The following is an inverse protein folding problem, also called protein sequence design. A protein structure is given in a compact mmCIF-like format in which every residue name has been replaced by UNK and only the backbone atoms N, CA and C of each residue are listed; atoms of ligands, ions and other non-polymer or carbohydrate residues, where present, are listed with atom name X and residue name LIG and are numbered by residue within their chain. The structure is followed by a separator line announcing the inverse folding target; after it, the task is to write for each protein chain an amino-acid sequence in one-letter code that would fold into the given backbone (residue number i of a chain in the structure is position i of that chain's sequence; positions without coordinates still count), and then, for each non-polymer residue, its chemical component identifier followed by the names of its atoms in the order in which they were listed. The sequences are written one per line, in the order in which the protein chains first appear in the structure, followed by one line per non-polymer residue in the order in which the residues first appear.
data_IF_340620254211
#
_entry.id   IF_340620254211
#
_cell.length_a   1.000
_cell.length_b   1.000
_cell.length_c   1.000
_cell.angle_alpha   90.00
_cell.angle_beta   90.00
_cell.angle_gamma   90.00
#
_symmetry.space_group_name_H-M   'P 1'
#
loop_
_entity.id
_entity.type
_entity.pdbx_description
1 polymer ?
#
# COMPACT_ATOMS: atom_id res chain seq x y z
N UNK A 1 -15.21 -19.43 19.55
CA UNK A 1 -16.76 -20.05 19.89
C UNK A 1 -16.54 -21.59 20.19
N UNK A 2 -15.80 -22.56 20.39
CA UNK A 2 -15.55 -24.08 21.37
C UNK A 2 -15.18 -23.41 22.68
N UNK A 3 -14.08 -22.85 23.07
CA UNK A 3 -13.55 -22.46 24.43
C UNK A 3 -15.04 -21.74 25.19
N UNK A 4 -16.07 -20.70 24.95
CA UNK A 4 -16.88 -20.26 24.93
C UNK A 4 -18.10 -21.35 25.36
N UNK A 5 -18.25 -22.27 24.70
CA UNK A 5 -19.17 -23.57 25.01
C UNK A 5 -18.91 -24.62 25.90
N UNK A 6 -17.41 -24.33 26.09
CA UNK A 6 -17.04 -25.40 27.32
C UNK A 6 -17.00 -24.73 28.86
N UNK A 7 -16.74 -23.42 28.84
CA UNK A 7 -17.56 -22.65 30.46
C UNK A 7 -18.72 -22.82 30.60
N UNK A 8 -19.71 -22.74 29.18
CA UNK A 8 -21.03 -22.93 29.68
C UNK A 8 -21.48 -23.75 29.95
N UNK A 9 -21.06 -25.01 29.79
CA UNK A 9 -21.15 -26.30 30.04
C UNK A 9 -20.56 -26.78 31.31
N UNK A 10 -19.40 -26.22 32.01
CA UNK A 10 -19.13 -26.09 33.21
C UNK A 10 -19.82 -25.40 34.45
N UNK A 11 -20.20 -24.58 34.22
CA UNK A 11 -21.39 -23.75 34.86
C UNK A 11 -22.60 -24.47 35.10
N UNK A 12 -22.71 -25.35 34.09
CA UNK A 12 -23.87 -26.02 34.32
C UNK A 12 -24.17 -26.96 35.19
N UNK A 13 -22.90 -27.70 35.48
CA UNK A 13 -22.21 -28.83 35.95
C UNK A 13 -21.90 -28.45 37.41
N UNK A 14 -21.81 -27.54 37.71
CA UNK A 14 -21.22 -27.09 39.37
C UNK A 14 -22.76 -26.76 39.78
N UNK A 15 -23.79 -26.71 39.45
CA UNK A 15 -25.07 -26.39 40.01
C UNK A 15 -25.63 -27.80 40.35
N UNK A 16 -24.94 -28.85 40.24
CA UNK A 16 -25.57 -30.17 40.97
C UNK A 16 -25.14 -30.66 42.28
N UNK A 17 -23.86 -30.10 42.25
CA UNK A 17 -22.84 -30.34 43.63
C UNK A 17 -23.17 -29.04 44.96
N UNK A 18 -24.22 -29.52 46.02
CA UNK A 18 -24.61 -28.57 46.61
C UNK A 18 -23.52 -27.36 47.57
N UNK A 19 -23.12 -26.61 46.63
CA UNK A 19 -22.49 -25.24 47.44
C UNK A 19 -23.83 -24.41 47.30
N UNK A 20 -23.75 -22.96 48.32
CA UNK A 20 -24.69 -22.38 48.35
C UNK A 20 -23.95 -21.42 47.66
N UNK A 21 -23.91 -21.02 46.25
CA UNK A 21 -23.92 -20.21 44.93
C UNK A 21 -24.85 -19.12 45.60
N UNK A 22 -23.82 -17.82 46.00
CA UNK A 22 -24.91 -16.40 46.19
C UNK A 22 -24.74 -16.01 44.99
N UNK A 23 -26.04 -14.79 45.22
CA UNK A 23 -26.45 -13.96 44.05
C UNK A 23 -25.00 -13.01 43.37
N UNK A 24 -23.91 -12.97 45.12
CA UNK A 24 -22.44 -12.15 44.39
C UNK A 24 -21.65 -13.10 43.63
N UNK A 25 -22.06 -14.73 43.68
CA UNK A 25 -20.71 -15.18 43.17
C UNK A 25 -21.48 -15.20 41.87
N UNK A 26 -22.82 -15.17 41.91
CA UNK A 26 -22.95 -15.12 39.96
C UNK A 26 -22.68 -13.94 39.79
N UNK A 27 -23.17 -12.81 40.41
CA UNK A 27 -23.03 -11.51 39.68
C UNK A 27 -21.39 -10.69 39.50
N UNK A 28 -20.60 -11.40 40.28
CA UNK A 28 -18.91 -11.54 40.71
C UNK A 28 -18.38 -12.06 39.09
N UNK A 29 -18.71 -13.48 38.87
CA UNK A 29 -18.54 -14.50 38.08
C UNK A 29 -19.32 -13.45 36.26
N UNK A 30 -20.41 -13.16 36.21
CA UNK A 30 -20.66 -12.38 35.74
C UNK A 30 -19.77 -11.12 34.50
N UNK A 31 -19.96 -10.25 35.95
CA UNK A 31 -18.77 -8.93 35.42
C UNK A 31 -17.40 -9.59 35.37
N UNK A 32 -16.30 -10.32 35.76
CA UNK A 32 -15.40 -11.49 35.48
C UNK A 32 -15.36 -11.46 33.82
N UNK A 33 -16.73 -12.88 33.83
CA UNK A 33 -16.73 -13.04 32.13
C UNK A 33 -17.00 -11.58 31.24
N UNK A 34 -17.40 -10.59 31.73
CA UNK A 34 -17.56 -9.73 30.72
C UNK A 34 -16.37 -8.73 30.54
N UNK A 35 -15.56 -8.68 31.60
CA UNK A 35 -14.12 -8.19 31.81
C UNK A 35 -13.50 -8.89 30.90
N UNK A 36 -13.31 -10.22 30.78
CA UNK A 36 -12.52 -11.15 29.98
C UNK A 36 -12.96 -10.94 28.76
N UNK A 37 -14.12 -10.87 28.38
CA UNK A 37 -14.65 -11.02 26.96
C UNK A 37 -14.66 -9.33 26.30
N UNK A 38 -14.46 -8.51 27.12
CA UNK A 38 -14.23 -7.27 26.58
C UNK A 38 -12.69 -7.42 26.06
N UNK A 39 -11.71 -7.75 27.15
CA UNK A 39 -10.11 -7.61 26.99
C UNK A 39 -9.88 -8.50 25.72
N UNK A 40 -10.75 -9.86 25.78
CA UNK A 40 -10.28 -10.71 24.51
C UNK A 40 -11.13 -9.95 23.02
N UNK A 41 -12.13 -9.05 23.31
CA UNK A 41 -12.62 -8.70 21.82
C UNK A 41 -12.15 -7.42 21.54
N UNK A 42 -11.12 -6.72 22.39
CA UNK A 42 -10.22 -5.67 22.32
C UNK A 42 -9.07 -5.61 21.20
N UNK A 43 -8.64 -4.92 19.81
CA UNK A 43 -7.85 -5.08 19.29
C UNK A 43 -6.71 -4.86 19.74
N UNK A 44 -5.53 -5.18 19.91
CA UNK A 44 -4.19 -4.45 20.02
C UNK A 44 -4.30 -3.22 19.36
N UNK A 45 -4.06 -1.94 20.21
CA UNK A 45 -3.77 -0.95 19.42
C UNK A 45 -1.72 -0.59 18.93
N UNK A 46 -2.60 -0.95 17.82
CA UNK A 46 -0.88 -0.39 17.28
C UNK A 46 -0.41 0.71 17.28
N UNK A 47 -0.77 1.75 17.69
CA UNK A 47 -0.17 2.77 18.67
C UNK A 47 0.16 2.87 19.92
N UNK A 48 -0.21 2.08 20.60
CA UNK A 48 0.70 1.51 21.73
C UNK A 48 1.45 0.43 21.88
N UNK A 49 1.40 -0.40 20.55
CA UNK A 49 2.32 -1.20 20.02
C UNK A 49 3.76 -0.45 19.84
N UNK A 50 3.18 0.52 18.99
CA UNK A 50 4.73 1.31 18.59
C UNK A 50 5.28 2.23 19.36
N UNK A 51 4.50 2.93 20.42
CA UNK A 51 4.88 3.64 21.29
C UNK A 51 5.67 2.69 22.46
N UNK A 52 5.80 1.46 22.92
CA UNK A 52 6.17 0.11 23.80
C UNK A 52 7.31 -0.02 23.22
N UNK A 53 7.06 -0.06 21.95
CA UNK A 53 8.28 -0.76 21.05
C UNK A 53 9.51 -0.02 20.89
N UNK A 54 8.95 1.19 20.85
CA UNK A 54 9.81 2.37 20.39
C UNK A 54 10.13 2.83 18.74
N UNK A 55 9.88 1.71 17.97
CA UNK A 55 9.98 2.22 16.52
C UNK A 55 8.67 1.85 15.58
N UNK A 56 8.96 2.29 14.05
CA UNK A 56 7.35 1.80 13.63
C UNK A 56 7.66 1.23 12.10
N UNK A 57 7.15 0.37 11.88
CA UNK A 57 7.22 -0.83 10.95
C UNK A 57 6.65 -0.10 9.74
N UNK A 58 7.05 0.34 8.62
CA UNK A 58 6.25 0.91 7.38
C UNK A 58 6.41 0.07 6.41
N UNK A 59 5.47 -0.53 5.40
CA UNK A 59 5.39 -1.62 4.52
C UNK A 59 5.59 -0.43 3.48
N UNK A 60 6.45 -0.44 2.77
CA UNK A 60 6.94 0.46 1.57
C UNK A 60 7.46 -0.02 -0.07
N UNK A 61 7.35 0.25 -1.01
CA UNK A 61 8.27 -0.01 -2.46
C UNK A 61 9.43 0.41 -1.90
N UNK A 62 10.30 -0.49 -3.52
CA UNK A 62 11.69 0.03 -3.18
C UNK A 62 11.93 0.61 -4.12
N UNK A 63 11.35 0.62 -5.30
CA UNK A 63 11.54 0.33 -7.18
C UNK A 63 10.74 1.48 -8.05
N UNK A 64 10.35 2.31 -7.58
CA UNK A 64 9.03 3.43 -7.78
C UNK A 64 10.15 4.90 -7.08
N UNK A 65 10.73 5.50 -8.20
CA UNK A 65 10.80 6.99 -8.31
C UNK A 65 10.11 7.66 -7.23
N UNK A 66 10.16 8.89 -6.97
CA UNK A 66 9.29 9.70 -6.60
C UNK A 66 8.17 9.21 -6.00
N UNK A 67 7.46 8.02 -5.60
CA UNK A 67 6.88 7.20 -4.38
C UNK A 67 7.84 6.24 -3.53
N UNK A 68 7.76 5.14 -3.82
CA UNK A 68 8.68 4.34 -2.74
C UNK A 68 10.25 4.13 -3.52
N UNK A 69 11.75 4.72 -3.11
CA UNK A 69 12.44 4.69 -3.88
C UNK A 69 13.66 4.05 -2.75
N UNK A 70 14.43 2.79 -2.84
CA UNK A 70 15.71 2.57 -2.61
C UNK A 70 16.82 2.68 -3.68
N UNK A 71 17.64 3.33 -3.18
CA UNK A 71 18.99 3.70 -4.46
C UNK A 71 19.74 1.95 -3.37
N UNK A 72 20.23 1.33 -4.49
CA UNK A 72 21.00 0.16 -4.09
C UNK A 72 22.41 0.42 -3.66
N UNK A 73 23.17 1.68 -4.14
CA UNK A 73 24.45 1.98 -3.70
C UNK A 73 24.89 2.67 -2.95
N UNK A 74 23.81 3.40 -2.60
CA UNK A 74 23.93 4.51 -0.68
C UNK A 74 23.21 3.87 0.16
N UNK A 75 21.65 3.06 -0.03
CA UNK A 75 21.22 2.66 0.96
C UNK A 75 20.09 3.44 0.98
N UNK A 76 19.99 4.75 0.54
CA UNK A 76 19.08 5.96 0.85
C UNK A 76 17.67 5.36 0.06
N UNK A 77 16.97 5.79 1.42
CA UNK A 77 15.59 5.67 0.92
C UNK A 77 14.72 7.56 0.15
N UNK A 78 14.43 7.19 -0.73
CA UNK A 78 13.59 8.58 -1.04
C UNK A 78 11.84 8.63 -1.56
N UNK A 79 11.12 9.41 -1.32
CA UNK A 79 10.12 9.55 -2.15
C UNK A 79 8.75 10.11 -1.38
N UNK A 80 7.70 10.09 -1.69
CA UNK A 80 6.44 10.09 -1.36
C UNK A 80 5.70 9.67 -0.16
N UNK A 81 6.37 8.64 -0.81
CA UNK A 81 5.57 7.35 0.53
C UNK A 81 6.75 7.00 1.65
N UNK A 82 8.16 7.00 1.67
CA UNK A 82 9.23 7.47 2.35
C UNK A 82 8.97 8.56 3.40
N UNK A 83 8.46 9.52 2.91
CA UNK A 83 8.31 11.03 3.24
C UNK A 83 7.41 11.06 4.55
N UNK A 84 6.17 10.00 3.73
CA UNK A 84 5.35 9.87 4.99
C UNK A 84 5.30 8.67 6.05
N UNK A 85 6.19 7.99 5.42
CA UNK A 85 6.35 7.17 6.55
C UNK A 85 7.08 8.05 7.63
N UNK A 86 7.73 8.57 7.52
CA UNK A 86 8.39 10.12 8.12
C UNK A 86 7.89 10.43 8.91
N UNK A 87 7.01 11.36 8.57
CA UNK A 87 6.04 12.07 8.72
C UNK A 87 5.46 11.32 9.96
N UNK A 88 4.67 10.34 10.08
CA UNK A 88 3.84 9.50 11.02
C UNK A 88 4.84 8.70 11.89
N UNK A 89 6.24 8.44 11.92
CA UNK A 89 7.34 8.45 12.83
C UNK A 89 7.13 9.49 13.83
N UNK A 90 7.81 10.91 13.11
CA UNK A 90 7.63 12.10 14.03
C UNK A 90 6.44 12.17 14.86
N UNK A 91 4.97 12.57 13.82
CA UNK A 91 4.11 12.55 14.95
C UNK A 91 4.03 11.64 15.72
N UNK A 92 4.39 10.30 16.04
CA UNK A 92 4.49 9.69 17.51
C UNK A 92 5.82 9.67 18.40
N UNK A 93 6.60 10.71 17.93
CA UNK A 93 7.38 11.68 18.89
C UNK A 93 8.70 10.64 18.99
N UNK A 94 8.75 9.51 17.69
CA UNK A 94 10.23 8.62 17.19
C UNK A 94 10.68 9.58 16.25
N UNK A 95 12.33 8.99 16.08
CA UNK A 95 13.31 10.01 15.19
C UNK A 95 13.15 9.01 13.60
N UNK A 96 12.17 10.16 12.63
CA UNK A 96 12.47 9.48 11.89
C UNK A 96 13.29 9.02 11.21
N UNK A 97 14.74 8.69 11.31
CA UNK A 97 16.15 8.95 10.24
C UNK A 97 16.42 7.34 11.03
N UNK A 98 16.38 6.66 12.67
CA UNK A 98 16.45 5.47 13.38
C UNK A 98 15.18 5.36 13.67
N UNK A 99 14.15 5.71 13.88
CA UNK A 99 13.31 4.49 14.24
C UNK A 99 12.08 4.05 13.58
N UNK A 100 12.30 4.03 12.05
CA UNK A 100 11.35 3.75 10.61
C UNK A 100 12.01 2.25 10.46
N UNK A 101 11.48 1.18 10.65
CA UNK A 101 11.81 0.05 10.48
C UNK A 101 10.84 0.36 8.48
N UNK A 102 11.74 -0.10 7.50
CA UNK A 102 11.16 -0.16 6.05
C UNK A 102 11.10 -1.22 5.96
N UNK A 103 10.13 -2.19 5.76
CA UNK A 103 10.09 -3.54 5.39
C UNK A 103 8.80 -3.85 3.53
N UNK A 104 9.87 -3.96 2.91
CA UNK A 104 9.21 -4.30 1.61
C UNK A 104 8.10 -5.21 1.83
N UNK A 105 6.67 -4.51 1.06
CA UNK A 105 5.73 -4.92 0.98
C UNK A 105 5.29 -5.24 -0.80
N UNK A 106 5.59 -6.62 -1.18
CA UNK A 106 4.76 -6.59 -2.53
C UNK A 106 3.00 -6.27 -3.13
N UNK A 107 3.09 -6.37 -3.59
CA UNK A 107 1.67 -6.56 -4.57
C UNK A 107 0.81 -7.69 -3.76
N UNK A 108 1.53 -9.14 -3.96
CA UNK A 108 0.62 -9.70 -3.18
C UNK A 108 0.66 -10.32 -1.79
N UNK A 109 1.89 -9.74 -1.19
CA UNK A 109 1.99 -9.91 0.09
C UNK A 109 1.23 -8.70 1.48
N UNK A 110 1.54 -7.86 0.73
CA UNK A 110 1.29 -6.52 1.28
C UNK A 110 0.13 -6.46 2.68
N UNK A 111 -1.06 -6.92 2.41
CA UNK A 111 -2.06 -7.01 2.99
C UNK A 111 -1.93 -8.29 4.04
N UNK A 112 -1.52 -9.56 3.80
CA UNK A 112 -1.10 -10.57 5.05
C UNK A 112 -0.05 -9.84 5.42
N UNK A 113 0.75 -8.98 5.38
CA UNK A 113 1.78 -8.25 6.50
C UNK A 113 1.34 -7.37 7.45
N UNK A 114 0.23 -6.75 6.76
CA UNK A 114 -0.42 -5.89 7.28
C UNK A 114 -1.11 -6.31 8.67
N UNK A 115 -2.41 -7.29 8.23
CA UNK A 115 -3.43 -8.33 9.06
C UNK A 115 -2.34 -9.27 10.31
N UNK A 116 -1.23 -9.97 9.72
CA UNK A 116 -0.71 -10.40 10.61
C UNK A 116 0.46 -9.21 11.68
N UNK A 117 0.45 -7.52 11.69
CA UNK A 117 0.91 -6.68 12.13
C UNK A 117 2.94 -7.28 11.89
N UNK A 118 3.47 -7.66 10.65
CA UNK A 118 4.50 -7.64 10.40
C UNK A 118 4.80 -6.12 9.98
N UNK A 119 3.67 -5.30 9.41
CA UNK A 119 4.09 -4.04 9.52
C UNK A 119 2.90 -3.29 9.86
N UNK A 120 2.99 -2.33 10.86
CA UNK A 120 2.55 -1.78 11.75
C UNK A 120 1.44 -0.57 10.43
N UNK A 121 1.94 0.15 9.56
CA UNK A 121 1.11 1.00 7.98
C UNK A 121 2.02 0.43 7.23
N UNK A 122 0.68 0.60 5.97
CA UNK A 122 1.30 0.18 4.60
C UNK A 122 0.80 1.24 3.78
N UNK A 123 2.10 1.65 3.30
CA UNK A 123 2.34 3.16 2.50
C UNK A 123 3.34 2.84 1.13
N UNK A 124 2.18 2.06 0.58
CA UNK A 124 3.12 2.24 -0.92
C UNK A 124 2.11 2.22 -2.26
N UNK A 125 1.69 3.27 -2.52
CA UNK A 125 0.63 2.60 -3.56
C UNK A 125 0.29 2.23 -3.86
N UNK A 126 -0.81 2.26 -2.88
CA UNK A 126 -1.65 1.14 -2.78
C UNK A 126 -3.04 1.55 -2.72
N UNK A 127 -3.84 1.14 -4.19
CA UNK A 127 -5.28 1.78 -5.06
C UNK A 127 -6.39 1.40 -3.98
N UNK A 128 -7.37 1.91 -2.68
CA UNK A 128 -8.17 2.40 -2.19
C UNK A 128 -9.11 1.71 -3.00
N UNK A 129 -10.09 0.57 -2.83
CA UNK A 129 -10.59 -0.07 -3.31
C UNK A 129 -11.71 -0.66 -2.12
N UNK A 130 -13.23 -0.55 -2.36
CA UNK A 130 -14.33 -1.07 -1.76
C UNK A 130 -13.74 -3.00 -1.20
N UNK A 131 -13.58 -3.35 -2.03
CA UNK A 131 -13.06 -4.96 -1.83
C UNK A 131 -12.02 -4.88 -0.82
N UNK A 132 -11.04 -3.98 -0.87
CA UNK A 132 -9.17 -4.12 0.05
C UNK A 132 -9.76 -3.47 1.33
N UNK A 133 -11.05 -2.60 1.38
CA UNK A 133 -11.26 -2.02 2.71
C UNK A 133 -12.52 -3.38 3.21
N UNK A 134 -13.32 -3.50 2.84
CA UNK A 134 -14.10 -4.35 3.47
C UNK A 134 -13.70 -5.98 3.93
N UNK A 135 -12.85 -6.35 2.84
CA UNK A 135 -12.67 -7.65 3.39
C UNK A 135 -10.95 -8.36 3.35
N UNK A 136 -10.10 -7.12 3.68
CA UNK A 136 -8.82 -8.13 3.54
C UNK A 136 -8.19 -6.98 4.79
N UNK A 137 -8.96 -6.72 6.10
CA UNK A 137 -8.76 -6.70 7.05
C UNK A 137 -7.97 -5.29 7.25
N UNK A 138 -7.83 -4.52 6.23
CA UNK A 138 -7.62 -2.99 5.94
C UNK A 138 -8.20 -1.90 6.01
N UNK A 139 -8.10 -0.70 6.78
CA UNK A 139 -8.70 0.25 6.42
C UNK A 139 -7.90 1.49 6.42
N UNK A 140 -8.65 2.09 5.39
CA UNK A 140 -7.60 3.30 4.13
C UNK A 140 -7.81 4.66 4.74
N UNK A 141 -6.51 5.26 5.62
CA UNK A 141 -6.38 6.47 6.11
C UNK A 141 -6.72 7.81 5.26
N UNK A 142 -7.51 7.81 4.12
CA UNK A 142 -7.61 8.31 2.96
C UNK A 142 -6.68 8.48 1.64
N UNK A 143 -7.01 9.28 0.72
CA UNK A 143 -6.23 9.09 -0.23
C UNK A 143 -4.91 10.22 -0.13
N UNK A 144 -3.81 9.71 -0.52
CA UNK A 144 -2.93 10.67 -0.65
C UNK A 144 -2.19 10.73 -2.06
N UNK A 145 -2.43 9.86 -2.67
CA UNK A 145 -2.15 10.11 -4.36
C UNK A 145 -3.27 10.19 -5.47
N UNK A 146 -3.70 10.67 -6.03
CA UNK A 146 -4.63 10.13 -7.14
C UNK A 146 -3.90 10.00 -8.66
N UNK A 147 -3.93 8.58 -8.85
CA UNK A 147 -3.11 8.43 -10.15
C UNK A 147 -4.23 7.62 -10.85
N UNK A 148 -3.56 7.56 -12.47
CA UNK A 148 -4.23 5.87 -12.97
C UNK A 148 -3.18 4.74 -13.18
N UNK A 149 -3.65 4.03 -14.14
CA UNK A 149 -3.52 2.78 -14.76
C UNK A 149 -2.97 3.42 -15.93
N UNK A 150 -1.33 3.42 -16.25
CA UNK A 150 -0.34 3.59 -17.49
C UNK A 150 -0.22 2.17 -18.01
N UNK A 151 0.25 2.36 -19.25
CA UNK A 151 0.91 1.20 -20.12
C UNK A 151 2.13 1.99 -21.09
N UNK A 152 3.34 1.78 -20.61
CA UNK A 152 5.15 1.34 -21.28
C UNK A 152 4.98 0.77 -22.11
N UNK A 153 5.54 0.69 -23.63
CA UNK A 153 5.20 0.29 -24.90
C UNK A 153 6.88 0.19 -25.44
N UNK A 154 7.44 -0.90 -25.97
CA UNK A 154 8.51 -0.69 -26.70
C UNK A 154 8.10 -0.65 -28.28
N UNK A 155 8.46 0.13 -28.83
CA UNK A 155 8.69 1.06 -29.76
C UNK A 155 9.22 -0.13 -31.31
N UNK A 156 9.87 -0.88 -30.87
CA UNK A 156 10.46 -1.67 -31.84
C UNK A 156 9.53 -2.99 -32.53
N UNK A 157 8.24 -3.11 -31.81
CA UNK A 157 7.13 -4.12 -32.32
C UNK A 157 5.79 -3.91 -33.13
N UNK A 158 4.97 -2.83 -32.06
CA UNK A 158 3.63 -2.81 -32.32
C UNK A 158 3.57 -1.26 -32.83
N UNK A 159 3.93 -1.29 -34.53
CA UNK A 159 4.33 0.34 -35.48
C UNK A 159 2.73 0.84 -35.48
N UNK A 160 1.54 -0.21 -34.81
CA UNK A 160 0.13 0.63 -35.38
C UNK A 160 0.38 1.19 -33.85
N UNK A 161 0.44 0.90 -32.85
CA UNK A 161 0.24 1.27 -31.41
C UNK A 161 0.95 2.38 -31.30
N UNK A 162 2.67 2.77 -32.13
CA UNK A 162 3.33 3.55 -31.95
C UNK A 162 2.54 4.78 -32.54
N UNK A 163 2.39 4.30 -33.79
CA UNK A 163 1.75 5.66 -34.78
C UNK A 163 0.61 5.90 -34.29
N UNK A 164 -0.55 4.95 -33.53
CA UNK A 164 -1.11 5.73 -32.56
C UNK A 164 -1.38 6.41 -31.58
N UNK A 165 -0.45 6.18 -31.37
CA UNK A 165 0.02 6.43 -29.86
C UNK A 165 -1.06 6.00 -28.47
N UNK A 166 -1.33 5.10 -28.64
CA UNK A 166 -2.51 4.54 -28.53
C UNK A 166 -2.13 2.65 -28.14
N UNK A 167 -2.87 2.36 -27.06
CA UNK A 167 -2.92 0.91 -26.52
C UNK A 167 -3.55 0.26 -26.92
N UNK A 168 -4.67 0.63 -28.49
CA UNK A 168 -5.47 -0.05 -28.67
C UNK A 168 -4.80 -1.25 -29.72
N UNK A 169 -3.62 -0.60 -30.55
CA UNK A 169 -2.59 -1.46 -31.49
C UNK A 169 -2.08 -2.40 -30.43
N UNK A 170 -2.38 -3.00 -29.46
CA UNK A 170 -1.50 -3.97 -28.76
C UNK A 170 -1.96 -5.65 -29.35
N UNK A 171 -2.72 -5.42 -30.18
CA UNK A 171 -3.13 -6.49 -30.74
C UNK A 171 -1.98 -7.85 -30.45
N UNK A 172 -2.41 -8.95 -29.66
CA UNK A 172 -1.26 -9.89 -29.94
C UNK A 172 -0.41 -9.51 -28.54
N UNK A 173 -0.43 -8.66 -28.32
CA UNK A 173 1.17 -8.16 -27.70
C UNK A 173 1.25 -9.28 -25.96
N UNK A 174 2.74 -9.61 -25.40
CA UNK A 174 2.70 -10.32 -24.15
C UNK A 174 2.78 -8.94 -23.45
N UNK A 175 2.19 -8.86 -22.46
CA UNK A 175 2.08 -7.35 -21.44
C UNK A 175 2.32 -7.47 -20.08
N UNK A 176 3.50 -7.06 -19.62
CA UNK A 176 3.80 -7.52 -18.06
C UNK A 176 3.09 -7.04 -17.24
N UNK A 177 2.48 -7.48 -16.05
CA UNK A 177 1.50 -7.04 -15.32
C UNK A 177 1.97 -7.54 -13.66
N UNK A 178 2.52 -6.52 -12.78
CA UNK A 178 2.26 -7.10 -11.16
C UNK A 178 1.23 -8.00 -10.37
N UNK A 179 1.19 -9.42 -10.04
CA UNK A 179 0.16 -10.24 -9.70
C UNK A 179 -0.27 -9.49 -8.26
N UNK A 180 -1.37 -9.64 -7.75
CA UNK A 180 -2.35 -9.26 -6.62
C UNK A 180 -2.73 -7.64 -6.96
N UNK A 181 -2.25 -7.30 -7.84
CA UNK A 181 -2.83 -5.70 -8.01
C UNK A 181 -4.49 -5.16 -8.83
N UNK A 182 -4.51 -4.52 -8.81
CA UNK A 182 -6.02 -3.48 -9.48
C UNK A 182 -5.39 -3.98 -11.13
N UNK A 183 -4.09 -3.69 -11.29
CA UNK A 183 -3.43 -3.16 -12.36
C UNK A 183 -4.00 -4.24 -13.30
N UNK A 184 -3.75 -5.75 -12.95
CA UNK A 184 -4.16 -7.33 -13.37
C UNK A 184 -5.17 -7.11 -13.99
N UNK A 185 -6.59 -7.07 -13.18
CA UNK A 185 -7.93 -6.84 -13.41
C UNK A 185 -8.21 -5.55 -13.98
N UNK A 186 -7.56 -4.47 -13.93
CA UNK A 186 -8.24 -3.53 -14.64
C UNK A 186 -7.76 -3.66 -16.89
N UNK A 187 -6.42 -3.89 -16.42
CA UNK A 187 -6.02 -4.32 -17.89
C UNK A 187 -6.98 -5.61 -18.80
N UNK A 188 -7.11 -6.52 -17.97
CA UNK A 188 -8.16 -7.92 -18.39
C UNK A 188 -9.48 -6.84 -18.65
N UNK A 189 -10.10 -6.18 -18.02
CA UNK A 189 -11.59 -5.32 -18.57
C UNK A 189 -11.40 -4.58 -19.16
N UNK A 190 -10.05 -3.73 -19.64
CA UNK A 190 -9.47 -2.61 -20.48
C UNK A 190 -9.54 -3.25 -22.17
N UNK A 191 -8.69 -4.40 -22.02
CA UNK A 191 -8.92 -5.07 -23.25
C UNK A 191 -9.55 -5.83 -24.25
N UNK A 192 -10.44 -6.60 -22.98
CA UNK A 192 -11.26 -7.46 -23.54
C UNK A 192 -12.55 -6.91 -23.84
N UNK A 193 -13.05 -5.60 -23.40
CA UNK A 193 -14.13 -4.50 -23.68
C UNK A 193 -13.85 -3.77 -24.90
N UNK A 194 -12.56 -3.89 -25.21
CA UNK A 194 -12.27 -3.77 -26.95
C UNK A 194 -12.20 -4.53 -27.87
N UNK A 195 -12.26 -5.85 -27.20
CA UNK A 195 -11.70 -7.30 -28.55
C UNK A 195 -10.67 -7.11 -28.98
N UNK A 196 -9.58 -6.60 -28.25
CA UNK A 196 -7.91 -6.50 -28.34
C UNK A 196 -7.37 -8.00 -27.72
N UNK A 197 -6.66 -8.92 -28.36
CA UNK A 197 -6.66 -10.20 -28.16
C UNK A 197 -5.33 -9.80 -27.34
N UNK A 198 -4.38 -10.59 -26.15
CA UNK A 198 -3.30 -10.42 -25.49
C UNK A 198 -2.81 -11.06 -24.65
N UNK A 199 -1.60 -11.53 -24.38
CA UNK A 199 -1.53 -12.33 -23.45
C UNK A 199 -0.73 -11.46 -21.98
N UNK A 200 -1.62 -11.87 -20.69
CA UNK A 200 -0.89 -11.55 -19.98
C UNK A 200 0.47 -12.17 -19.28
N UNK A 201 1.23 -11.72 -18.80
CA UNK A 201 2.52 -11.88 -18.26
C UNK A 201 2.60 -11.43 -16.93
N UNK A 202 2.39 -12.74 -15.85
CA UNK A 202 2.28 -11.98 -14.36
C UNK A 202 3.89 -12.21 -13.58
N UNK A 203 3.76 -10.90 -13.17
CA UNK A 203 5.76 -10.91 -12.53
C UNK A 203 5.24 -10.99 -10.98
N UNK A 204 6.04 -11.39 -10.28
CA UNK A 204 6.23 -10.57 -8.85
C UNK A 204 6.44 -9.08 -8.31
N UNK A 205 7.30 -9.05 -8.96
CA UNK A 205 7.65 -7.63 -8.89
C UNK A 205 8.09 -6.86 -9.82
N UNK A 206 8.55 -5.77 -9.67
CA UNK A 206 8.81 -4.12 -10.70
C UNK A 206 10.35 -4.42 -11.12
N UNK A 207 10.93 -5.46 -10.84
CA UNK A 207 12.42 -6.16 -11.50
C UNK A 207 12.33 -7.09 -11.86
N UNK A 208 11.50 -8.49 -11.67
CA UNK A 208 11.14 -9.22 -12.86
C UNK A 208 10.77 -8.38 -14.00
N UNK A 209 9.55 -7.44 -13.68
CA UNK A 209 8.90 -6.70 -15.05
C UNK A 209 9.44 -5.72 -15.73
N UNK A 210 10.80 -5.55 -14.83
CA UNK A 210 11.89 -4.79 -15.77
C UNK A 210 12.62 -5.21 -16.44
N UNK A 211 13.46 -6.21 -16.37
CA UNK A 211 14.15 -7.24 -16.86
C UNK A 211 13.79 -7.81 -17.92
N UNK A 212 11.85 -9.05 -18.20
CA UNK A 212 11.41 -9.23 -18.98
C UNK A 212 11.47 -8.12 -20.11
N UNK A 213 10.63 -6.93 -19.83
CA UNK A 213 10.45 -5.80 -20.93
C UNK A 213 11.72 -5.16 -21.59
N UNK A 214 13.02 -5.31 -20.87
CA UNK A 214 14.44 -5.19 -21.39
C UNK A 214 14.73 -6.15 -22.59
N UNK A 215 14.60 -7.60 -21.85
CA UNK A 215 15.10 -8.69 -22.93
C UNK A 215 14.19 -8.98 -24.14
N UNK A 216 12.56 -8.00 -23.92
CA UNK A 216 11.48 -8.23 -24.87
C UNK A 216 10.53 -9.40 -24.85
N UNK A 217 10.94 -10.31 -23.78
CA UNK A 217 9.92 -11.03 -23.25
C UNK A 217 8.56 -10.60 -22.83
N UNK A 218 8.60 -9.25 -22.86
CA UNK A 218 7.16 -8.63 -22.94
C UNK A 218 7.70 -7.25 -23.54
N UNK A 219 6.44 -7.07 -24.33
CA UNK A 219 6.32 -6.08 -25.40
C UNK A 219 5.52 -5.11 -24.76
N UNK A 220 4.82 -4.68 -23.44
CA UNK A 220 4.51 -3.74 -23.11
C UNK A 220 4.50 -3.96 -21.41
N UNK A 221 4.44 -3.14 -20.73
CA UNK A 221 4.50 -3.17 -19.00
C UNK A 221 3.82 -1.86 -18.17
N UNK A 222 2.19 -2.55 -17.85
CA UNK A 222 1.62 -1.53 -17.20
C UNK A 222 1.74 -1.78 -15.85
N UNK A 223 1.03 -0.46 -15.06
CA UNK A 223 1.03 0.14 -13.58
C UNK A 223 0.66 1.10 -13.70
N UNK A 224 0.64 1.56 -12.25
CA UNK A 224 0.24 3.27 -11.86
C UNK A 224 1.31 3.89 -13.18
N UNK A 225 0.92 5.15 -13.65
CA UNK A 225 0.92 6.23 -14.67
C UNK A 225 2.48 6.46 -14.04
N UNK A 226 2.20 6.92 -13.04
CA UNK A 226 3.73 7.45 -12.28
C UNK A 226 4.75 6.82 -11.84
N UNK A 227 4.51 5.25 -11.72
CA UNK A 227 4.90 4.36 -12.24
C UNK A 227 5.68 4.13 -13.52
N UNK A 228 5.05 4.13 -14.73
CA UNK A 228 5.14 4.22 -16.06
C UNK A 228 6.40 5.54 -16.05
N UNK A 229 5.82 6.39 -16.06
CA UNK A 229 6.45 7.97 -16.34
C UNK A 229 8.13 7.80 -15.46
N UNK A 230 7.86 7.23 -14.11
CA UNK A 230 9.55 6.68 -13.45
C UNK A 230 10.20 5.69 -13.98
N UNK A 231 9.45 4.66 -14.46
CA UNK A 231 10.11 3.59 -15.35
C UNK A 231 10.66 3.85 -16.72
N UNK A 232 10.06 4.69 -17.40
CA UNK A 232 10.35 5.24 -18.46
C UNK A 232 11.54 6.05 -18.41
N UNK A 233 11.73 6.95 -17.27
CA UNK A 233 12.62 8.10 -17.24
C UNK A 233 13.76 7.35 -17.56
N UNK A 234 13.88 6.45 -15.93
CA UNK A 234 15.05 5.45 -15.46
C UNK A 234 15.35 4.20 -17.01
N UNK A 235 14.78 3.68 -17.52
CA UNK A 235 15.16 2.92 -18.60
C UNK A 235 15.63 4.35 -19.66
N UNK A 236 15.44 5.06 -19.92
CA UNK A 236 15.70 5.96 -21.18
C UNK A 236 17.15 6.56 -20.43
N UNK A 237 17.53 7.05 -19.31
CA UNK A 237 18.79 7.46 -18.46
C UNK A 237 19.66 6.28 -18.26
N UNK A 238 19.65 5.33 -18.28
CA UNK A 238 20.52 4.05 -18.15
C UNK A 238 20.92 3.29 -19.23
N UNK A 239 20.33 3.41 -20.16
CA UNK A 239 20.32 3.35 -21.37
C UNK A 239 19.88 1.50 -21.51
N UNK A 240 19.49 0.76 -20.90
CA UNK A 240 18.98 -0.61 -20.45
C UNK A 240 18.42 -0.84 -21.88
N UNK A 241 17.71 -0.29 -22.42
CA UNK A 241 16.86 -0.38 -23.54
C UNK A 241 17.81 -1.07 -24.72
N UNK A 242 19.30 -0.99 -24.71
CA UNK A 242 19.89 -1.07 -26.11
C UNK A 242 19.57 -0.09 -27.30
N UNK A 243 19.07 1.41 -27.46
CA UNK A 243 18.89 1.89 -28.75
C UNK A 243 17.67 1.29 -28.86
N UNK A 244 16.43 0.72 -28.59
CA UNK A 244 15.03 0.49 -28.24
C UNK A 244 14.01 1.59 -28.01
N UNK A 245 13.68 2.77 -28.73
CA UNK A 245 12.95 3.28 -27.99
C UNK A 245 11.62 2.76 -27.15
N UNK A 246 10.80 3.52 -26.57
CA UNK A 246 10.09 3.51 -25.67
C UNK A 246 9.07 4.51 -25.29
N UNK A 247 8.07 4.23 -25.18
CA UNK A 247 6.50 5.27 -25.25
C UNK A 247 5.70 4.82 -23.95
N UNK A 248 4.70 5.89 -23.45
CA UNK A 248 3.65 5.77 -22.57
C UNK A 248 2.66 5.95 -23.15
N UNK A 249 1.52 5.17 -23.63
CA UNK A 249 0.13 5.28 -24.58
C UNK A 249 -0.70 6.47 -23.82
N UNK A 250 -1.26 7.09 -24.70
CA UNK A 250 -2.45 8.25 -23.91
C UNK A 250 -3.22 8.15 -22.92
N UNK A 251 -3.65 6.62 -23.13
CA UNK A 251 -4.80 6.48 -22.61
C UNK A 251 -4.69 6.15 -21.16
N UNK A 252 -5.53 6.16 -19.84
CA UNK A 252 -5.30 6.04 -18.53
C UNK A 252 -6.55 5.01 -18.46
N UNK A 253 -6.37 3.91 -18.37
CA UNK A 253 -7.00 2.62 -17.94
C UNK A 253 -7.97 2.39 -16.98
N UNK A 254 -7.31 3.17 -15.84
CA UNK A 254 -8.05 3.09 -14.62
C UNK A 254 -8.13 4.44 -14.21
N UNK A 255 -8.00 4.58 -13.17
CA UNK A 255 -8.21 5.43 -11.83
C UNK A 255 -7.53 4.96 -10.55
N UNK A 256 -6.75 5.01 -10.31
CA UNK A 256 -6.12 4.39 -8.79
C UNK A 256 -5.69 5.61 -7.78
N UNK A 257 -7.29 6.03 -6.93
CA UNK A 257 -6.88 6.32 -5.40
C UNK A 257 -5.92 5.52 -4.31
N UNK A 258 -4.61 5.82 -4.46
CA UNK A 258 -3.88 5.59 -3.52
C UNK A 258 -3.70 6.27 -2.23
N UNK A 259 -3.99 5.48 -1.17
CA UNK A 259 -3.90 5.28 -0.04
C UNK A 259 -2.91 5.13 0.85
N UNK A 260 -2.70 5.13 1.91
CA UNK A 260 -2.04 4.63 3.20
C UNK A 260 -3.19 3.45 3.83
N UNK A 261 -2.51 2.34 4.48
CA UNK A 261 -3.72 1.51 5.11
C UNK A 261 -3.00 1.07 6.46
N UNK A 262 -3.97 0.68 7.20
CA UNK A 262 -3.77 0.71 8.97
C UNK A 262 -4.58 -1.03 9.03
N UNK A 263 -4.39 -1.33 10.20
CA UNK A 263 -5.19 -3.10 10.34
C UNK A 263 -6.47 -2.25 10.48
N UNK A 264 -7.74 -3.31 9.94
CA UNK A 264 -9.10 -3.10 10.51
C UNK A 264 -9.25 -2.38 12.32
N UNK A 265 -10.50 -2.16 12.38
CA UNK A 265 -10.92 -1.70 13.89
C UNK A 265 -9.59 -1.00 14.73
N UNK A 266 -8.80 -0.19 14.06
CA UNK A 266 -7.63 0.16 14.74
C UNK A 266 -7.77 1.96 14.59
N UNK A 267 -9.20 2.29 14.82
CA UNK A 267 -9.13 4.03 14.24
C UNK A 267 -8.38 4.45 15.02
N UNK A 268 -7.64 4.45 15.97
CA UNK A 268 -7.04 5.59 16.98
C UNK A 268 -5.59 5.91 16.25
N UNK A 269 -4.94 4.72 15.64
CA UNK A 269 -3.79 4.57 14.91
C UNK A 269 -4.52 4.85 13.22
N UNK A 270 -5.38 4.86 12.25
CA UNK A 270 -5.74 5.19 11.39
C UNK A 270 -5.96 6.89 11.55
N UNK A 271 -6.53 7.28 12.27
CA UNK A 271 -6.42 9.01 12.45
C UNK A 271 -5.29 9.73 12.48
N UNK A 272 -4.61 9.18 13.59
CA UNK A 272 -2.97 9.58 13.56
C UNK A 272 -2.50 9.93 12.06
N UNK A 273 -2.46 8.41 11.37
CA UNK A 273 -2.10 8.42 9.77
C UNK A 273 -2.75 9.45 9.26
N UNK A 274 -4.30 9.71 9.05
CA UNK A 274 -4.76 10.54 8.52
C UNK A 274 -4.43 11.51 8.44
N UNK A 275 -4.12 12.14 9.51
CA UNK A 275 -4.00 13.81 10.79
C UNK A 275 -2.65 13.54 9.88
N UNK A 276 -1.95 13.27 10.10
CA UNK A 276 -0.52 13.60 9.41
C UNK A 276 -0.21 13.53 8.39
N UNK A 277 -1.31 12.91 6.96
CA UNK A 277 -1.54 13.17 5.48
C UNK A 277 -2.15 14.97 5.77
N UNK A 278 -3.04 14.96 6.11
CA UNK A 278 -3.92 16.14 6.05
C UNK A 278 -2.79 17.53 6.51
N UNK A 279 -1.34 17.47 7.70
CA UNK A 279 -1.10 18.14 8.06
C UNK A 279 0.17 18.44 6.97
N UNK A 280 1.08 17.06 6.60
CA UNK A 280 1.96 16.97 5.20
C UNK A 280 1.18 17.97 4.29
N UNK A 281 0.18 18.47 3.46
CA UNK A 281 -0.71 18.63 2.24
C UNK A 281 -0.52 20.39 2.84
N UNK A 282 -0.92 20.53 3.91
CA UNK A 282 -1.08 21.79 4.96
C UNK A 282 0.15 22.56 4.74
N UNK A 283 1.21 21.95 4.77
CA UNK A 283 2.25 22.34 5.31
C UNK A 283 3.50 22.72 3.95
N UNK A 284 2.87 22.04 3.03
CA UNK A 284 3.16 22.14 1.59
C UNK A 284 3.10 23.41 1.08
N UNK A 285 1.11 23.61 1.22
CA UNK A 285 0.77 24.77 0.84
C UNK A 285 1.53 26.01 1.54
N UNK A 286 1.74 25.83 3.15
CA UNK A 286 2.11 27.16 3.75
C UNK A 286 3.40 27.79 3.42
N UNK A 287 4.93 26.26 2.79
CA UNK A 287 6.03 26.49 2.95
C UNK A 287 6.27 27.07 1.57
N UNK A 288 5.21 26.95 0.31
CA UNK A 288 5.27 26.69 -0.73
C UNK A 288 4.97 29.09 -0.76
N UNK A 289 3.79 29.28 -0.17
CA UNK A 289 3.00 30.40 0.38
C UNK A 289 4.27 31.62 1.09
N UNK A 290 5.11 31.02 1.73
CA UNK A 290 6.28 31.37 2.58
C UNK A 290 7.38 31.63 1.58
N UNK A 291 7.80 30.65 1.08
CA UNK A 291 8.63 31.00 -0.11
C UNK A 291 8.25 32.25 -1.28
N UNK A 292 7.09 32.94 -1.28
CA UNK A 292 6.73 33.23 -2.13
C UNK A 292 6.69 34.92 -1.99
N UNK A 293 6.76 35.17 -0.21
CA UNK A 293 6.45 36.13 0.64
C UNK A 293 7.50 36.51 1.62
N UNK A 294 8.62 35.34 1.95
CA UNK A 294 9.30 35.88 2.59
C UNK A 294 11.00 36.51 2.11
N UNK A 295 11.51 37.68 2.59
CA UNK A 295 12.62 37.71 1.52
C UNK A 295 13.57 37.33 2.11
N UNK A 296 14.29 36.92 0.74
CA UNK A 296 15.47 35.93 1.14
C UNK A 296 16.26 35.83 2.24
N UNK A 297 16.58 37.01 3.02
CA UNK A 297 17.40 37.80 3.84
C UNK A 297 16.56 37.18 5.54
N UNK A 298 15.94 36.79 5.36
CA UNK A 298 15.17 35.73 6.58
C UNK A 298 15.08 34.57 6.64
N UNK A 299 15.89 33.83 5.41
CA UNK A 299 15.93 32.44 5.35
C UNK A 299 17.38 32.23 5.82
N UNK A 300 18.12 32.98 7.11
CA UNK A 300 19.24 32.76 7.09
C UNK A 300 19.39 32.09 8.99
#
# INVERSE_FOLDING_TARGET
ATTMMLLMMTAALAGCAGSDVTQDDVDTAREEGRAAGIAEATPVSTLDTIIDRGSMKCGVKESQYGMGYLDAATGVRSGLDISYCKAVAAALGLDPATDVEYIPASGSDRFEKLAAGTIDVLIRTTTWTTSRDASLNADFAGMNFFDGQGILVREDRFAAATAGNSASGLDGANICVGIGTTTEGNMQDWFSSREIDFTSVPVADAAEATAKFIDGSCDAFTGDMSAMVAKKWQLDTDGSMNGVDIWIASELMSKEPLGAATRDMDSDFKDVVAWVWYGMVTAEETVSYTHLTLPTSQLV
#
